data_IF_741209323008
#
_entry.id   IF_741209323008
#
_cell.length_a   1.000
_cell.length_b   1.000
_cell.length_c   1.000
_cell.angle_alpha   90.00
_cell.angle_beta   90.00
_cell.angle_gamma   90.00
#
_symmetry.space_group_name_H-M   'P 1'
#
loop_
_entity.id
_entity.type
_entity.pdbx_description
1 polymer ?
#
# COMPACT_ATOMS: atom_id res chain seq x y z
N UNK A 1 -4.59 -22.33 4.32
CA UNK A 1 -4.89 -21.19 3.21
C UNK A 1 -4.93 -19.83 4.33
N UNK A 2 -4.61 -18.88 3.61
CA UNK A 2 -4.53 -17.45 4.06
C UNK A 2 -5.69 -16.73 4.27
N UNK A 3 -6.58 -16.90 5.29
CA UNK A 3 -7.95 -16.23 5.18
C UNK A 3 -8.09 -14.54 5.26
N UNK A 4 -7.03 -13.99 4.44
CA UNK A 4 -7.09 -12.40 4.33
C UNK A 4 -7.69 -11.91 2.87
N UNK A 5 -8.85 -11.28 3.35
CA UNK A 5 -9.82 -10.48 2.82
C UNK A 5 -9.16 -9.22 1.62
N UNK A 6 -9.86 -8.76 0.96
CA UNK A 6 -9.44 -7.58 -0.01
C UNK A 6 -11.02 -7.22 0.25
N UNK A 7 -10.85 -5.97 0.54
CA UNK A 7 -12.00 -4.94 0.54
C UNK A 7 -11.58 -4.32 -0.30
N UNK A 8 -12.58 -3.96 -1.35
CA UNK A 8 -12.55 -3.15 -3.02
C UNK A 8 -13.93 -2.40 -2.88
N UNK A 9 -13.16 -1.11 -2.49
CA UNK A 9 -13.66 0.25 -2.21
C UNK A 9 -14.04 0.73 -3.99
N UNK A 10 -14.91 0.56 -4.87
CA UNK A 10 -15.12 1.00 -6.00
C UNK A 10 -16.91 1.66 -6.22
N UNK A 11 -16.80 2.46 -6.59
CA UNK A 11 -18.39 3.34 -7.05
C UNK A 11 -18.80 2.55 -8.04
N UNK A 12 -18.06 2.32 -9.01
CA UNK A 12 -18.15 1.89 -10.17
C UNK A 12 -18.43 0.21 -10.21
N UNK A 13 -20.00 -0.12 -10.25
CA UNK A 13 -19.87 -1.67 -10.07
C UNK A 13 -19.22 -2.49 -11.13
N UNK A 14 -18.95 -2.20 -12.40
CA UNK A 14 -18.31 -3.00 -13.48
C UNK A 14 -17.45 -2.53 -13.47
N UNK A 15 -16.74 -2.11 -12.94
CA UNK A 15 -15.16 -2.09 -12.24
C UNK A 15 -14.85 -2.53 -11.27
N UNK A 16 -15.51 -2.42 -9.88
CA UNK A 16 -15.59 -3.32 -8.72
C UNK A 16 -15.40 -4.55 -9.05
N UNK A 17 -16.50 -4.97 -9.98
CA UNK A 17 -16.89 -6.71 -10.36
C UNK A 17 -15.55 -7.16 -11.23
N UNK A 18 -15.48 -6.43 -11.85
CA UNK A 18 -13.74 -6.59 -12.85
C UNK A 18 -12.86 -6.67 -12.01
N UNK A 19 -11.96 -6.10 -11.05
CA UNK A 19 -11.17 -5.95 -9.80
C UNK A 19 -11.48 -7.50 -9.14
N UNK A 20 -12.93 -7.47 -8.69
CA UNK A 20 -12.75 -8.63 -7.58
C UNK A 20 -12.91 -10.47 -8.23
N UNK A 21 -13.39 -10.04 -9.41
CA UNK A 21 -13.34 -11.14 -10.28
C UNK A 21 -11.48 -11.51 -10.77
N UNK A 22 -10.77 -10.67 -11.18
CA UNK A 22 -9.31 -10.34 -11.45
C UNK A 22 -8.99 -10.94 -9.87
N UNK A 23 -8.96 -10.54 -8.80
CA UNK A 23 -8.48 -10.96 -7.47
C UNK A 23 -8.94 -12.57 -7.28
N UNK A 24 -9.77 -13.18 -7.78
CA UNK A 24 -10.98 -14.23 -7.32
C UNK A 24 -10.48 -15.69 -8.08
N UNK A 25 -10.01 -15.22 -9.35
CA UNK A 25 -9.37 -16.44 -10.27
C UNK A 25 -7.58 -16.27 -9.65
N UNK A 26 -7.81 -15.08 -9.05
CA UNK A 26 -5.82 -15.79 -8.67
C UNK A 26 -6.20 -16.46 -6.98
N UNK A 27 -7.26 -16.60 -6.54
CA UNK A 27 -7.95 -17.54 -5.38
C UNK A 27 -8.00 -16.19 -3.91
N UNK A 28 -7.93 -15.07 -4.20
CA UNK A 28 -8.12 -14.12 -3.12
C UNK A 28 -9.94 -13.89 -3.13
N UNK A 29 -9.95 -14.31 -1.58
CA UNK A 29 -11.37 -13.57 -1.07
C UNK A 29 -11.64 -12.01 -1.11
N UNK A 30 -12.91 -11.60 -1.78
CA UNK A 30 -13.18 -10.24 -2.08
C UNK A 30 -14.21 -9.39 -1.23
N UNK A 31 -14.43 -8.45 -1.14
CA UNK A 31 -15.47 -7.86 -0.04
C UNK A 31 -15.82 -6.24 -0.80
N UNK A 32 -17.04 -6.05 -1.30
CA UNK A 32 -17.45 -5.15 -2.54
C UNK A 32 -18.02 -4.32 -1.10
N UNK A 33 -17.33 -3.00 -1.41
CA UNK A 33 -17.77 -1.02 -0.72
C UNK A 33 -18.36 -0.53 -2.14
N UNK A 34 -19.05 0.14 -1.96
CA UNK A 34 -19.53 1.27 -3.17
C UNK A 34 -19.15 2.35 -2.86
N UNK A 35 -18.98 2.95 -1.14
CA UNK A 35 -18.57 4.14 -0.16
C UNK A 35 -18.36 4.03 0.70
N UNK A 36 -17.51 4.84 1.00
CA UNK A 36 -16.44 4.90 2.39
C UNK A 36 -17.27 4.78 3.51
N UNK A 37 -18.59 5.21 3.66
CA UNK A 37 -19.50 4.60 4.65
C UNK A 37 -19.67 3.25 4.86
N UNK A 38 -19.62 2.25 4.22
CA UNK A 38 -19.68 1.33 3.91
C UNK A 38 -18.29 0.08 4.24
N UNK A 39 -17.31 0.99 3.58
CA UNK A 39 -15.78 0.52 3.44
C UNK A 39 -15.30 0.73 5.20
N UNK A 40 -15.56 1.81 5.78
CA UNK A 40 -15.49 1.85 7.34
C UNK A 40 -16.24 0.55 8.11
N UNK A 41 -17.29 0.48 7.97
CA UNK A 41 -18.55 -0.88 8.55
C UNK A 41 -17.10 -2.16 8.37
N UNK A 42 -17.63 -2.15 7.27
CA UNK A 42 -16.65 -3.76 7.11
C UNK A 42 -15.22 -3.59 7.82
N UNK A 43 -14.41 -2.47 7.62
CA UNK A 43 -13.33 -2.49 8.42
C UNK A 43 -12.84 -2.37 9.92
N UNK A 44 -14.80 -1.90 10.33
CA UNK A 44 -14.54 -1.90 12.11
C UNK A 44 -14.77 -3.44 12.58
N UNK A 45 -14.92 -4.37 11.60
CA UNK A 45 -14.64 -6.19 12.06
C UNK A 45 -13.58 -6.73 10.72
N UNK A 46 -12.68 -6.00 10.46
CA UNK A 46 -11.82 -6.14 9.63
C UNK A 46 -10.77 -7.01 10.60
N UNK A 47 -10.32 -8.30 10.05
CA UNK A 47 -8.66 -8.59 10.58
C UNK A 47 -7.52 -7.69 10.35
N UNK A 48 -6.41 -7.59 11.12
CA UNK A 48 -5.44 -7.15 10.51
C UNK A 48 -4.58 -7.43 10.00
N UNK A 49 -5.17 -8.83 9.17
CA UNK A 49 -4.22 -9.26 7.64
C UNK A 49 -5.20 -8.86 6.24
N UNK A 50 -6.12 -8.13 7.08
CA UNK A 50 -7.15 -7.68 5.60
C UNK A 50 -6.46 -6.41 4.54
N UNK A 51 -7.10 -6.54 3.79
CA UNK A 51 -6.39 -5.44 2.52
C UNK A 51 -7.19 -4.57 2.16
N UNK A 52 -6.95 -3.67 1.99
CA UNK A 52 -7.83 -2.04 1.37
C UNK A 52 -7.45 -1.97 -0.18
N UNK A 53 -8.10 -2.00 -1.13
CA UNK A 53 -8.28 -1.49 -2.34
C UNK A 53 -9.07 -0.84 -2.91
N UNK A 54 -8.70 1.03 -2.95
CA UNK A 54 -9.45 1.58 -2.62
C UNK A 54 -9.59 2.76 -4.43
N UNK A 55 -10.72 3.49 -4.75
CA UNK A 55 -10.88 4.25 -5.71
C UNK A 55 -10.44 5.19 -4.96
N UNK A 56 -9.78 6.55 -5.82
CA UNK A 56 -9.39 7.34 -5.16
C UNK A 56 -10.81 8.21 -4.80
N UNK A 57 -11.53 8.23 -5.68
CA UNK A 57 -12.89 9.40 -5.84
C UNK A 57 -14.01 8.59 -5.79
N UNK A 58 -14.69 8.77 -4.48
CA UNK A 58 -15.96 7.96 -4.20
C UNK A 58 -16.99 8.97 -4.17
N UNK A 59 -18.17 8.51 -4.30
CA UNK A 59 -19.58 9.24 -4.23
C UNK A 59 -19.53 10.45 -2.94
N UNK A 60 -19.42 9.77 -1.50
CA UNK A 60 -19.01 10.17 -0.18
C UNK A 60 -17.76 10.68 0.12
N UNK A 61 -17.08 10.77 -0.59
CA UNK A 61 -15.79 11.39 -0.41
C UNK A 61 -14.21 11.18 -1.66
N UNK A 62 -13.30 10.63 -0.50
CA UNK A 62 -12.02 10.71 -1.25
C UNK A 62 -11.35 9.10 -0.50
N UNK A 63 -10.37 8.35 -1.17
CA UNK A 63 -9.43 7.17 -0.46
C UNK A 63 -8.92 7.56 -0.07
N UNK A 64 -8.11 9.07 -0.04
CA UNK A 64 -7.11 8.84 0.95
C UNK A 64 -7.95 9.64 2.49
N UNK A 65 -9.13 10.21 2.37
CA UNK A 65 -9.94 10.41 3.52
C UNK A 65 -10.38 9.02 3.99
N UNK A 66 -10.43 7.93 3.73
CA UNK A 66 -10.21 6.42 4.03
C UNK A 66 -9.36 6.22 4.66
N UNK A 67 -7.99 6.35 4.25
CA UNK A 67 -6.54 6.18 4.36
C UNK A 67 -6.45 6.96 5.79
N UNK A 68 -6.75 7.96 6.19
CA UNK A 68 -6.49 8.97 7.06
C UNK A 68 -7.20 8.44 8.08
N UNK A 69 -8.41 8.34 8.06
CA UNK A 69 -9.20 7.68 9.08
C UNK A 69 -9.09 6.64 9.58
N UNK A 70 -8.31 5.50 8.69
CA UNK A 70 -7.96 4.17 9.18
C UNK A 70 -6.68 4.22 10.11
N UNK A 71 -5.35 5.22 9.61
CA UNK A 71 -4.52 5.35 10.58
C UNK A 71 -4.92 6.39 11.75
N UNK A 72 -5.94 7.43 11.94
CA UNK A 72 -6.20 7.85 12.44
C UNK A 72 -6.74 6.94 13.99
N UNK A 73 -7.74 5.70 13.97
CA UNK A 73 -8.08 4.46 14.29
C UNK A 73 -7.20 3.71 14.49
N UNK A 74 -6.19 3.67 14.79
CA UNK A 74 -5.00 2.94 15.11
C UNK A 74 -4.81 1.85 13.74
N UNK A 75 -5.50 1.93 12.91
CA UNK A 75 -5.25 0.71 11.63
C UNK A 75 -4.66 0.32 10.81
N UNK A 76 -4.13 -0.62 10.38
CA UNK A 76 -2.73 -0.38 9.69
C UNK A 76 -2.83 -1.47 9.23
N UNK A 77 -4.02 -1.73 8.14
CA UNK A 77 -4.24 -2.55 7.57
C UNK A 77 -3.38 -2.00 6.44
N UNK A 78 -3.01 -3.35 4.97
CA UNK A 78 -2.13 -2.46 4.17
C UNK A 78 -3.48 -1.60 2.98
N UNK A 79 -2.82 -1.03 2.45
CA UNK A 79 -4.11 0.16 1.55
C UNK A 79 -3.07 0.46 0.43
N UNK A 80 -4.07 0.26 -1.02
CA UNK A 80 -3.97 0.26 -1.93
C UNK A 80 -5.01 1.73 -2.75
N UNK A 81 -4.40 2.07 -3.46
CA UNK A 81 -4.78 3.44 -3.88
C UNK A 81 -5.37 3.24 -5.51
N UNK A 82 -6.37 2.91 -6.07
CA UNK A 82 -6.69 2.62 -7.51
C UNK A 82 -7.07 3.64 -8.15
N UNK A 83 -6.60 4.78 -8.83
CA UNK A 83 -7.36 5.79 -9.59
C UNK A 83 -7.23 5.62 -11.59
N UNK A 84 -8.09 6.57 -11.54
CA UNK A 84 -8.65 6.96 -13.45
C UNK A 84 -7.53 8.16 -13.51
N UNK A 85 -6.91 8.51 -12.58
CA UNK A 85 -6.24 10.61 -13.00
C UNK A 85 -4.90 10.12 -12.04
N UNK A 86 -3.95 9.93 -12.49
CA UNK A 86 -2.46 9.98 -11.37
C UNK A 86 -2.42 11.50 -11.46
N UNK A 87 -2.11 11.72 -10.43
CA UNK A 87 -2.02 12.79 -10.18
C UNK A 87 -0.86 12.80 -8.71
N UNK A 88 0.68 13.53 -9.23
CA UNK A 88 1.84 13.42 -8.14
C UNK A 88 1.28 13.93 -7.03
N UNK A 89 0.66 14.96 -6.48
CA UNK A 89 0.64 15.69 -5.40
C UNK A 89 0.05 14.51 -4.60
N UNK A 90 -1.35 13.92 -5.41
CA UNK A 90 -2.25 13.02 -4.50
C UNK A 90 -1.32 11.45 -4.36
N UNK A 91 -0.62 10.91 -4.84
CA UNK A 91 -0.01 10.01 -5.08
C UNK A 91 1.20 10.04 -3.37
N UNK A 92 2.16 11.01 -3.66
CA UNK A 92 2.55 11.94 -2.54
C UNK A 92 2.00 11.49 -1.33
N UNK A 93 1.05 12.37 -0.93
CA UNK A 93 0.03 12.63 -0.13
C UNK A 93 -0.13 10.94 0.65
N UNK A 94 -0.29 10.26 -0.50
CA UNK A 94 -0.68 8.53 -0.34
C UNK A 94 0.02 7.88 0.44
N UNK A 95 0.97 8.17 0.09
CA UNK A 95 2.14 7.19 1.02
C UNK A 95 3.06 7.85 1.81
N UNK A 96 2.84 8.93 1.98
CA UNK A 96 2.99 9.48 3.37
C UNK A 96 2.00 9.44 4.42
N UNK A 97 0.75 9.02 4.15
CA UNK A 97 -0.03 8.38 5.14
C UNK A 97 -0.11 6.69 4.98
N UNK A 98 1.08 6.09 4.58
CA UNK A 98 1.35 4.82 4.29
C UNK A 98 0.77 3.94 3.91
N UNK A 99 -0.08 4.69 2.31
CA UNK A 99 -0.80 3.56 1.17
C UNK A 99 0.59 2.48 1.20
N UNK A 100 0.73 1.54 0.25
CA UNK A 100 0.99 0.47 0.25
C UNK A 100 1.51 1.02 -1.34
N UNK A 101 0.74 1.08 -1.91
CA UNK A 101 0.72 1.44 -3.42
C UNK A 101 -0.18 2.43 -4.40
N UNK A 102 -0.33 3.54 -5.06
CA UNK A 102 -0.84 4.00 -5.69
C UNK A 102 -0.99 3.45 -7.30
N UNK A 103 -2.19 3.08 -8.10
CA UNK A 103 -1.99 2.59 -9.22
C UNK A 103 -2.85 3.00 -10.02
N UNK A 104 -2.75 3.41 -11.25
CA UNK A 104 -3.95 3.79 -11.93
C UNK A 104 -4.30 2.84 -12.78
N UNK A 105 -5.55 2.28 -13.03
CA UNK A 105 -6.78 1.91 -12.83
C UNK A 105 -6.38 1.07 -14.43
N UNK A 106 -5.57 1.49 -15.56
CA UNK A 106 -4.96 1.30 -16.99
C UNK A 106 -4.31 0.02 -16.46
N UNK A 107 -3.38 0.21 -15.26
CA UNK A 107 -2.58 -1.06 -15.01
C UNK A 107 -2.79 -1.66 -13.82
N UNK A 108 -3.66 -2.15 -12.97
CA UNK A 108 -4.32 -2.69 -12.22
C UNK A 108 -4.07 -4.18 -12.34
N UNK A 109 -5.03 -4.95 -13.62
CA UNK A 109 -4.38 -6.29 -14.34
C UNK A 109 -3.05 -6.67 -13.73
N UNK A 110 -2.09 -5.66 -14.61
CA UNK A 110 -0.60 -6.35 -14.37
C UNK A 110 0.19 -5.83 -13.20
N UNK A 111 -0.16 -5.04 -11.99
CA UNK A 111 0.08 -4.76 -10.95
C UNK A 111 -0.37 -5.39 -9.65
N UNK A 112 -1.78 -5.15 -9.49
CA UNK A 112 -2.35 -5.43 -8.40
C UNK A 112 -1.97 -6.85 -7.53
N UNK A 113 -2.10 -7.61 -8.64
CA UNK A 113 -1.84 -9.05 -7.88
C UNK A 113 -0.44 -9.32 -7.95
N UNK A 114 0.63 -9.20 -8.70
CA UNK A 114 2.15 -9.26 -8.07
C UNK A 114 2.28 -8.41 -6.83
N UNK A 115 1.71 -7.12 -7.04
CA UNK A 115 2.36 -7.02 -4.96
C UNK A 115 1.53 -7.40 -4.19
N UNK A 116 0.42 -7.40 -4.43
CA UNK A 116 -0.30 -8.36 -3.52
C UNK A 116 0.19 -10.22 -2.87
N UNK A 117 0.72 -10.60 -3.82
CA UNK A 117 1.59 -11.85 -3.52
C UNK A 117 2.85 -11.73 -3.11
N UNK A 118 3.37 -10.40 -3.10
CA UNK A 118 4.76 -10.81 -2.92
C UNK A 118 4.32 -9.76 -1.76
N UNK A 119 3.49 -9.12 -1.09
CA UNK A 119 3.03 -8.62 0.23
C UNK A 119 3.08 -10.13 1.05
N UNK A 120 2.03 -10.69 0.44
CA UNK A 120 1.54 -11.99 1.72
C UNK A 120 2.69 -12.98 2.02
N UNK A 121 3.70 -13.36 0.65
CA UNK A 121 4.55 -14.11 0.98
C UNK A 121 5.72 -13.27 2.34
N UNK A 122 6.13 -11.57 2.05
CA UNK A 122 6.60 -11.61 3.41
C UNK A 122 6.17 -11.98 4.29
N UNK A 123 5.06 -11.51 4.24
CA UNK A 123 3.81 -11.74 5.86
C UNK A 123 4.22 -13.10 6.59
N UNK A 124 4.45 -14.14 5.37
CA UNK A 124 4.52 -15.60 5.95
C UNK A 124 6.33 -16.09 6.11
N UNK A 125 7.10 -15.10 5.99
CA UNK A 125 8.25 -14.99 6.03
C UNK A 125 9.04 -14.65 7.03
N UNK A 126 7.92 -14.02 8.02
CA UNK A 126 8.43 -13.04 9.64
C UNK A 126 9.10 -12.01 8.90
N UNK A 127 9.40 -11.84 7.74
CA UNK A 127 9.76 -10.33 7.34
C UNK A 127 8.87 -9.12 7.40
N UNK A 128 8.43 -8.96 8.66
CA UNK A 128 7.36 -7.36 8.55
C UNK A 128 8.37 -6.26 8.18
N UNK A 129 8.54 -6.25 7.04
CA UNK A 129 9.23 -4.83 6.74
C UNK A 129 8.49 -3.89 6.00
N UNK A 130 7.48 -3.15 6.76
CA UNK A 130 7.31 -2.06 5.54
C UNK A 130 8.09 -2.16 4.17
N UNK A 131 7.47 -2.11 3.27
CA UNK A 131 8.24 -1.90 1.99
C UNK A 131 8.95 -0.65 2.07
N UNK A 132 10.40 -0.31 2.76
CA UNK A 132 11.37 0.45 2.21
C UNK A 132 11.16 0.97 0.81
N UNK A 133 11.02 1.84 0.54
CA UNK A 133 11.22 2.19 -1.29
C UNK A 133 12.35 1.32 -1.76
N UNK A 134 12.00 0.22 -2.43
CA UNK A 134 12.90 -0.70 -2.86
C UNK A 134 13.18 0.11 -4.09
N UNK A 135 14.65 0.58 -4.62
CA UNK A 135 15.25 0.69 -5.64
C UNK A 135 15.88 -0.15 -5.91
N UNK A 136 15.59 -1.45 -6.62
CA UNK A 136 16.31 -2.87 -7.16
C UNK A 136 18.04 -2.06 -7.65
N UNK A 137 18.33 -0.60 -7.48
CA UNK A 137 19.53 -0.21 -8.48
C UNK A 137 20.50 -0.62 -7.28
N UNK A 138 21.75 -1.44 -8.12
CA UNK A 138 22.88 -1.65 -7.70
C UNK A 138 23.61 -0.33 -6.38
N UNK A 139 23.74 0.67 -7.06
CA UNK A 139 23.60 1.61 -6.31
C UNK A 139 23.39 2.42 -4.98
N UNK A 140 22.36 1.42 -4.49
CA UNK A 140 21.33 1.47 -3.10
C UNK A 140 21.33 0.85 -2.70
N UNK A 141 21.88 -0.90 -3.20
CA UNK A 141 21.96 -1.97 -2.62
C UNK A 141 23.65 -1.43 -1.83
N UNK A 142 24.36 -0.74 -2.55
CA UNK A 142 26.10 -0.35 -2.01
C UNK A 142 25.76 0.45 -0.97
N UNK A 143 24.87 1.40 -1.26
CA UNK A 143 24.13 2.43 -0.09
C UNK A 143 23.54 1.75 1.55
N UNK A 144 23.09 0.36 1.44
CA UNK A 144 22.73 -0.31 2.03
C UNK A 144 23.40 -1.14 2.78
N UNK A 145 24.08 -1.27 2.20
CA UNK A 145 25.67 -2.34 2.46
C UNK A 145 26.57 -1.42 3.88
N UNK A 146 26.91 -0.48 2.83
CA UNK A 146 27.83 -0.18 4.21
C UNK A 146 26.92 0.93 5.04
N UNK A 147 25.84 1.38 5.16
CA UNK A 147 24.78 1.47 6.73
C UNK A 147 24.62 0.51 7.50
N UNK A 148 24.52 -0.49 6.88
CA UNK A 148 24.34 -2.11 8.22
C UNK A 148 25.78 -2.27 8.48
N UNK A 149 27.02 -1.87 8.20
CA UNK A 149 28.30 -1.98 8.80
C UNK A 149 28.30 -0.89 9.93
N UNK A 150 27.96 0.41 9.68
CA UNK A 150 28.30 1.63 10.42
C UNK A 150 26.68 1.44 11.35
N UNK A 151 25.69 1.42 10.98
CA UNK A 151 25.03 1.37 11.64
C UNK A 151 25.28 1.05 13.60
N UNK A 152 25.64 -0.01 14.00
CA UNK A 152 26.04 -0.88 14.61
C UNK A 152 26.72 -0.02 15.76
N UNK A 153 27.58 0.87 15.22
CA UNK A 153 28.96 1.76 15.53
C UNK A 153 28.76 2.90 16.75
N UNK A 154 29.27 3.91 17.24
CA UNK A 154 28.96 5.05 17.69
C UNK A 154 29.56 5.71 16.80
N UNK A 155 30.00 5.89 15.31
CA UNK A 155 30.15 6.47 13.97
C UNK A 155 29.05 7.60 14.27
N UNK A 156 29.56 8.85 13.67
CA UNK A 156 28.46 9.92 13.22
C UNK A 156 28.76 9.79 11.76
N UNK A 157 27.47 9.81 10.85
CA UNK A 157 27.47 9.61 9.53
C UNK A 157 26.51 10.70 8.91
N UNK A 158 26.95 11.31 8.23
CA UNK A 158 26.06 11.80 7.45
C UNK A 158 25.83 11.53 6.12
N UNK A 159 24.71 11.93 5.81
CA UNK A 159 23.89 11.39 4.45
C UNK A 159 23.32 12.64 3.27
N UNK A 160 24.06 12.51 2.30
CA UNK A 160 24.09 13.48 1.11
C UNK A 160 23.25 13.14 -0.20
N UNK A 161 21.99 13.89 -0.53
CA UNK A 161 21.21 13.16 -1.48
C UNK A 161 20.27 14.45 -1.58
N UNK A 162 19.61 14.48 -2.82
CA UNK A 162 18.62 15.78 -3.45
C UNK A 162 17.63 15.55 -2.70
N UNK A 163 16.42 16.60 -2.36
CA UNK A 163 15.64 16.81 -1.67
C UNK A 163 14.60 15.57 -2.58
N UNK A 164 13.71 14.83 -1.27
CA UNK A 164 13.02 13.84 -1.77
C UNK A 164 13.49 12.65 -2.22
N UNK A 165 14.69 12.35 -1.56
CA UNK A 165 15.80 11.34 -1.85
C UNK A 165 15.56 10.22 -0.74
N UNK A 166 14.57 10.19 0.12
CA UNK A 166 14.54 9.54 1.24
C UNK A 166 15.37 9.26 2.43
N UNK A 167 16.65 10.40 2.74
CA UNK A 167 17.56 10.26 3.37
C UNK A 167 16.76 10.42 4.56
N UNK A 168 15.69 10.52 5.16
CA UNK A 168 14.99 10.74 6.72
C UNK A 168 15.26 9.03 6.88
N UNK A 169 14.28 8.27 6.18
CA UNK A 169 13.95 6.73 6.03
C UNK A 169 15.71 5.86 6.03
N UNK A 170 16.47 6.98 6.11
CA UNK A 170 17.46 6.14 6.12
C UNK A 170 18.49 6.09 7.63
N UNK A 171 17.79 7.27 8.03
CA UNK A 171 18.95 7.39 9.05
C UNK A 171 17.95 7.15 10.43
N UNK A 172 16.57 6.93 10.37
CA UNK A 172 16.06 6.14 11.48
C UNK A 172 16.17 4.20 11.52
#
# INVERSE_FOLDING_TARGET
MDNTKIIVVEDNIVYCEFVCNLLARKGFRTVQAFHLSTAKKYLQQAADGDIVVSDLRLPDGNGIDLLRWMRKEGRMQPFIIMTDYAEVHTAVESMKLGSLDYIPKQLVEDKLVPLLRTMLKERHTGRSRMPLFSRDGSAFQAIMKRIRLVAPTDMSVLIFGENGTGKEHIAH
#
